data_IF_734428325991
#
_entry.id   IF_734428325991
#
_cell.length_a   1.000
_cell.length_b   1.000
_cell.length_c   1.000
_cell.angle_alpha   90.00
_cell.angle_beta   90.00
_cell.angle_gamma   90.00
#
_symmetry.space_group_name_H-M   'P 1'
#
loop_
_entity.id
_entity.type
_entity.pdbx_description
1 polymer ?
#
# COMPACT_ATOMS: atom_id res chain seq x y z
N UNK A 1 -5.29 2.68 8.73
CA UNK A 1 -4.03 2.19 7.99
C UNK A 1 -5.27 1.92 6.30
N UNK A 2 -5.95 1.86 5.97
CA UNK A 2 -6.72 1.46 4.82
C UNK A 2 -6.73 2.66 3.55
N UNK A 3 -6.22 4.12 4.52
CA UNK A 3 -6.82 5.55 3.73
C UNK A 3 -5.21 5.75 2.74
N UNK A 4 -4.22 5.09 2.82
CA UNK A 4 -2.94 5.52 1.97
C UNK A 4 -2.68 4.68 1.33
N UNK A 5 -2.74 4.66 -0.19
CA UNK A 5 -1.89 3.70 -1.18
C UNK A 5 -0.71 4.42 -1.46
N UNK A 6 0.54 3.98 -1.22
CA UNK A 6 1.88 3.99 -1.64
C UNK A 6 2.89 3.27 -2.07
N UNK A 7 2.43 1.87 -2.30
CA UNK A 7 2.44 0.66 -3.12
C UNK A 7 3.41 1.00 -4.45
N UNK A 8 4.55 0.74 -4.16
CA UNK A 8 5.73 1.21 -5.56
C UNK A 8 5.55 0.26 -6.50
N UNK A 9 4.64 -1.22 -6.35
CA UNK A 9 4.54 -1.41 -7.15
C UNK A 9 3.08 -1.14 -8.33
N UNK A 10 2.35 -0.79 -7.47
CA UNK A 10 1.16 0.12 -7.92
C UNK A 10 1.28 1.39 -8.81
N UNK A 11 2.45 1.88 -8.94
CA UNK A 11 2.56 3.37 -9.37
C UNK A 11 3.83 3.11 -10.02
N UNK A 12 3.92 4.09 -11.11
CA UNK A 12 4.82 3.79 -12.30
C UNK A 12 6.15 4.05 -11.99
N UNK A 13 7.67 3.22 -12.33
CA UNK A 13 8.70 3.10 -11.88
C UNK A 13 9.37 4.30 -11.97
N UNK A 14 9.00 5.49 -12.83
CA UNK A 14 9.90 6.66 -12.90
C UNK A 14 9.30 7.63 -11.57
N UNK A 15 8.50 7.66 -10.15
CA UNK A 15 8.12 8.11 -9.55
C UNK A 15 9.07 8.15 -8.62
N UNK A 16 9.42 9.17 -8.17
CA UNK A 16 10.35 9.45 -6.50
C UNK A 16 9.25 9.60 -5.62
N UNK A 17 8.01 10.06 -5.81
CA UNK A 17 7.18 9.89 -4.78
C UNK A 17 5.82 9.88 -5.58
N UNK A 18 5.04 8.18 -5.13
CA UNK A 18 3.79 8.38 -5.94
C UNK A 18 2.60 7.91 -4.48
N UNK A 19 1.71 8.23 -4.27
CA UNK A 19 0.96 8.09 -3.62
C UNK A 19 -0.56 8.39 -3.78
N UNK A 20 -1.86 7.81 -3.25
CA UNK A 20 -3.00 8.22 -3.55
C UNK A 20 -3.70 7.97 -1.75
N UNK A 21 -4.58 8.95 -1.24
CA UNK A 21 -4.75 8.99 -0.18
C UNK A 21 -6.44 9.06 -0.25
N UNK A 22 -7.15 8.41 0.73
CA UNK A 22 -9.03 8.78 0.60
C UNK A 22 -9.11 9.16 1.93
N UNK A 23 -10.05 9.77 2.20
CA UNK A 23 -10.91 10.00 3.44
C UNK A 23 -11.99 10.60 2.70
N UNK A 24 -12.97 10.14 3.71
CA UNK A 24 -14.87 9.63 3.42
C UNK A 24 -15.15 10.12 1.55
N UNK A 25 -15.58 11.12 1.03
CA UNK A 25 -15.64 11.47 -0.02
C UNK A 25 -14.65 12.37 -0.80
N UNK A 26 -13.42 12.37 -0.08
CA UNK A 26 -12.27 13.26 -0.64
C UNK A 26 -11.49 12.37 -0.59
N UNK A 27 -10.76 12.06 -2.03
CA UNK A 27 -9.47 11.37 -2.53
C UNK A 27 -8.51 12.49 -3.07
N UNK A 28 -7.47 12.43 -2.97
CA UNK A 28 -6.43 13.07 -3.11
C UNK A 28 -5.18 12.02 -3.58
N UNK A 29 -4.31 12.67 -4.89
CA UNK A 29 -3.27 11.81 -5.17
C UNK A 29 -2.16 13.04 -5.63
N UNK A 30 -0.87 12.35 -5.34
CA UNK A 30 0.44 13.56 -5.27
C UNK A 30 0.98 12.35 -6.25
N UNK A 31 1.58 12.92 -7.25
CA UNK A 31 2.84 12.20 -8.30
C UNK A 31 4.16 13.38 -8.52
N UNK A 32 5.65 12.62 -7.85
CA UNK A 32 6.31 13.55 -8.63
C UNK A 32 7.49 12.12 -9.40
N UNK A 33 7.69 12.75 -10.64
CA UNK A 33 8.35 11.39 -11.46
C UNK A 33 10.24 12.44 -11.26
N UNK A 34 10.98 11.52 -11.78
CA UNK A 34 12.37 11.88 -12.34
C UNK A 34 12.40 13.40 -12.99
N UNK A 35 11.15 13.39 -13.69
CA UNK A 35 11.37 14.83 -14.57
C UNK A 35 10.79 15.78 -14.21
N UNK A 36 9.65 15.44 -12.90
CA UNK A 36 9.06 16.59 -11.93
C UNK A 36 10.28 16.95 -10.87
N UNK A 37 10.91 16.20 -10.48
CA UNK A 37 11.98 16.60 -9.45
C UNK A 37 12.96 17.30 -9.91
N UNK A 38 13.22 17.34 -11.25
CA UNK A 38 14.29 18.22 -12.39
C UNK A 38 14.23 18.95 -12.56
N UNK A 39 12.84 19.09 -12.28
CA UNK A 39 11.99 20.29 -13.50
C UNK A 39 12.08 20.36 -15.08
N UNK A 40 11.07 20.34 -15.56
CA UNK A 40 10.72 20.66 -17.08
C UNK A 40 12.10 21.02 -17.84
N UNK A 41 12.65 21.16 -18.34
CA UNK A 41 13.70 21.94 -19.20
C UNK A 41 13.26 22.57 -20.28
N UNK A 42 12.25 21.97 -21.00
CA UNK A 42 12.01 22.35 -22.13
C UNK A 42 10.83 23.31 -22.10
N UNK A 43 10.26 23.62 -20.99
CA UNK A 43 8.88 24.45 -20.14
C UNK A 43 9.63 25.69 -19.64
N UNK A 44 8.74 26.54 -19.73
CA UNK A 44 9.42 27.97 -18.85
C UNK A 44 8.37 28.63 -17.78
N UNK A 45 7.32 26.92 -17.55
CA UNK A 45 5.73 26.80 -16.86
C UNK A 45 6.32 26.02 -15.50
N UNK A 46 7.27 24.72 -16.10
CA UNK A 46 7.47 24.25 -14.68
C UNK A 46 8.62 23.75 -14.87
N UNK A 47 10.07 24.11 -14.98
CA UNK A 47 11.25 24.15 -15.20
C UNK A 47 11.89 24.40 -13.69
N UNK A 48 11.82 24.11 -12.73
CA UNK A 48 11.82 24.16 -11.38
C UNK A 48 11.00 22.66 -10.41
N UNK A 49 11.74 22.14 -9.81
CA UNK A 49 11.13 20.62 -8.76
C UNK A 49 10.11 20.73 -8.77
N UNK A 50 9.18 20.14 -8.82
CA UNK A 50 7.41 20.59 -8.38
C UNK A 50 7.04 18.99 -8.08
N UNK A 51 5.27 19.10 -7.27
CA UNK A 51 4.70 18.10 -7.34
C UNK A 51 3.74 18.43 -8.62
N UNK A 52 2.86 16.95 -8.74
CA UNK A 52 1.70 17.07 -9.60
C UNK A 52 0.49 16.76 -8.35
N UNK A 53 -0.56 17.19 -8.15
CA UNK A 53 -1.64 16.74 -7.25
C UNK A 53 -2.94 16.61 -8.30
N UNK A 54 -3.80 15.40 -8.17
CA UNK A 54 -5.18 15.49 -8.06
C UNK A 54 -6.04 15.50 -6.90
N UNK A 55 -7.18 16.24 -7.18
CA UNK A 55 -8.21 15.85 -6.44
C UNK A 55 -9.52 15.55 -6.74
N UNK A 56 -10.30 14.21 -6.11
CA UNK A 56 -11.70 13.70 -7.19
C UNK A 56 -12.34 13.92 -5.35
N UNK A 57 -13.45 14.75 -5.57
CA UNK A 57 -14.69 14.34 -4.29
C UNK A 57 -15.83 13.73 -4.64
N UNK A 58 -16.29 12.47 -4.35
CA UNK A 58 -17.24 11.98 -4.76
C UNK A 58 -16.91 11.25 -5.76
N UNK A 59 -15.67 10.91 -6.36
CA UNK A 59 -15.41 10.28 -7.48
C UNK A 59 -14.85 11.58 -8.78
N UNK A 60 -15.39 12.49 -8.33
CA UNK A 60 -15.70 13.36 -9.96
C UNK A 60 -14.47 14.58 -9.62
N UNK A 61 -13.58 14.52 -10.38
CA UNK A 61 -12.58 15.35 -10.41
C UNK A 61 -12.48 16.94 -10.41
N UNK A 62 -12.10 17.23 -9.23
CA UNK A 62 -12.06 18.82 -8.81
C UNK A 62 -11.37 19.17 -8.77
N UNK A 63 -9.74 19.10 -8.91
CA UNK A 63 -8.26 19.10 -9.19
C UNK A 63 -7.55 18.01 -9.96
N UNK A 64 -7.34 18.62 -11.13
CA UNK A 64 -6.44 17.79 -12.02
C UNK A 64 -4.86 17.79 -11.81
N UNK A 65 -4.23 16.60 -12.21
CA UNK A 65 -2.89 17.26 -12.23
C UNK A 65 -2.14 17.82 -12.88
N UNK A 66 -2.85 18.54 -14.10
CA UNK A 66 -2.13 19.21 -15.02
C UNK A 66 -2.40 20.76 -14.79
N UNK A 67 -3.24 21.13 -13.40
CA UNK A 67 -3.52 22.16 -13.13
C UNK A 67 -2.68 22.88 -12.46
N UNK A 68 -1.81 22.24 -11.90
CA UNK A 68 -0.99 22.90 -10.32
C UNK A 68 0.50 22.29 -11.10
N UNK A 69 1.39 22.92 -10.92
CA UNK A 69 2.80 22.76 -10.51
C UNK A 69 3.13 23.09 -9.21
N UNK A 70 3.44 22.47 -8.00
CA UNK A 70 3.46 22.92 -6.67
C UNK A 70 4.76 22.53 -6.34
N UNK A 71 5.67 23.52 -6.21
CA UNK A 71 7.21 23.77 -6.21
C UNK A 71 7.33 23.31 -4.98
N UNK A 72 8.93 22.98 -5.18
CA UNK A 72 9.20 22.47 -3.52
C UNK A 72 9.66 23.45 -2.88
N UNK A 73 9.18 23.10 -1.53
CA UNK A 73 10.31 24.28 -0.71
C UNK A 73 11.55 23.38 -0.59
N UNK A 74 13.01 24.03 0.02
CA UNK A 74 13.84 23.57 0.56
C UNK A 74 14.37 21.84 1.12
N UNK A 75 13.56 22.17 2.05
CA UNK A 75 13.52 20.79 2.71
C UNK A 75 12.63 19.98 2.44
N UNK A 76 11.92 20.11 1.39
CA UNK A 76 11.45 18.61 0.58
C UNK A 76 12.81 18.30 -0.72
N UNK A 77 13.26 19.11 -0.94
CA UNK A 77 14.55 18.74 -1.82
C UNK A 77 15.26 17.85 -1.30
N UNK A 78 15.69 18.64 0.26
CA UNK A 78 16.76 17.56 0.94
C UNK A 78 15.72 16.62 1.06
N UNK A 79 15.11 16.10 1.94
CA UNK A 79 14.15 15.00 2.36
C UNK A 79 13.94 14.56 1.12
N UNK A 80 13.72 14.33 -0.10
CA UNK A 80 13.99 13.80 -0.88
C UNK A 80 15.27 13.31 -1.31
N UNK A 81 16.45 13.69 -1.34
CA UNK A 81 17.68 13.78 -1.88
C UNK A 81 17.65 12.83 -0.73
N UNK A 82 17.74 13.27 0.28
CA UNK A 82 18.30 11.75 2.02
C UNK A 82 17.46 10.28 1.06
N UNK A 83 16.29 10.45 1.75
CA UNK A 83 15.37 8.97 1.04
C UNK A 83 15.83 8.56 -0.18
N UNK A 84 15.67 9.23 -1.44
CA UNK A 84 16.49 8.78 -2.54
C UNK A 84 18.10 8.55 -2.32
N UNK A 85 18.84 8.56 -2.24
CA UNK A 85 20.28 8.68 -2.03
C UNK A 85 20.71 7.44 -0.80
N UNK A 86 20.00 7.66 0.32
CA UNK A 86 20.05 6.83 1.48
C UNK A 86 19.10 6.00 1.82
N UNK A 87 18.62 5.42 1.01
CA UNK A 87 17.11 4.15 1.18
C UNK A 87 17.14 3.33 1.84
N UNK A 88 18.57 2.82 1.98
CA UNK A 88 18.76 1.53 3.42
C UNK A 88 18.62 2.29 4.88
N UNK A 89 18.72 3.47 4.32
CA UNK A 89 18.69 3.99 6.11
C UNK A 89 17.59 4.53 6.66
N UNK A 90 17.37 5.59 5.17
CA UNK A 90 16.13 6.71 5.60
C UNK A 90 14.47 6.03 4.70
N UNK A 91 13.70 6.15 5.46
CA UNK A 91 12.60 5.90 4.72
C UNK A 91 11.66 6.82 5.04
N UNK A 92 10.82 7.13 3.76
CA UNK A 92 10.18 8.21 3.56
C UNK A 92 8.32 8.09 4.43
N UNK A 93 7.83 9.05 5.05
CA UNK A 93 6.74 8.78 5.85
C UNK A 93 5.53 9.61 6.08
N UNK A 94 4.38 10.02 6.52
CA UNK A 94 3.44 10.70 6.19
C UNK A 94 3.34 11.87 7.57
N UNK A 95 4.56 11.68 8.56
CA UNK A 95 4.12 11.83 10.23
C UNK A 95 3.43 11.58 10.84
N UNK A 96 2.27 11.24 11.16
CA UNK A 96 1.35 10.82 11.70
C UNK A 96 0.52 9.11 11.40
N UNK A 97 1.06 8.91 10.43
CA UNK A 97 0.64 7.50 9.55
C UNK A 97 1.59 7.13 8.42
N UNK A 98 1.73 6.18 8.43
CA UNK A 98 2.74 5.39 7.71
C UNK A 98 1.54 4.71 6.72
N UNK A 99 1.72 5.00 5.01
CA UNK A 99 1.77 4.44 3.90
C UNK A 99 1.42 2.74 4.11
N UNK A 100 0.83 1.98 3.01
CA UNK A 100 1.14 0.73 2.71
C UNK A 100 3.00 0.18 2.70
N UNK A 101 3.17 0.73 1.49
CA UNK A 101 4.44 0.36 1.41
C UNK A 101 5.13 -0.32 2.44
N UNK A 102 5.30 0.77 4.01
CA UNK A 102 6.27 0.37 4.99
C UNK A 102 5.26 -0.55 5.94
N UNK A 103 4.44 -1.27 5.83
CA UNK A 103 3.70 -2.09 6.61
C UNK A 103 4.35 -4.09 5.55
N UNK A 104 4.07 -4.06 3.98
CA UNK A 104 4.81 -4.65 3.08
C UNK A 104 6.54 -4.99 3.24
N UNK A 105 7.38 -3.46 3.39
CA UNK A 105 8.89 -4.41 3.19
C UNK A 105 9.32 -4.88 3.92
N UNK A 106 8.57 -5.56 5.52
CA UNK A 106 9.45 -5.42 6.21
C UNK A 106 8.65 -7.48 6.76
N UNK A 107 9.06 -8.36 7.33
CA UNK A 107 8.62 -9.75 8.06
C UNK A 107 7.98 -8.99 9.20
N UNK A 108 8.20 -7.65 9.89
CA UNK A 108 7.85 -7.34 11.13
C UNK A 108 6.33 -6.76 10.86
N UNK A 109 6.55 -5.65 9.41
CA UNK A 109 4.97 -5.27 9.36
C UNK A 109 3.98 -6.62 8.73
N UNK A 110 4.41 -7.36 8.23
CA UNK A 110 3.66 -8.46 7.61
C UNK A 110 2.98 -9.00 9.24
N UNK A 111 3.85 -9.48 10.23
CA UNK A 111 3.48 -10.25 11.42
C UNK A 111 2.84 -9.04 12.21
N UNK A 112 2.55 -8.02 12.03
CA UNK A 112 1.87 -6.92 12.98
C UNK A 112 0.43 -6.90 12.18
N UNK A 113 0.63 -6.96 10.54
CA UNK A 113 -0.88 -7.13 10.21
C UNK A 113 -1.46 -8.36 10.37
N UNK A 114 -0.74 -9.47 10.64
CA UNK A 114 -1.34 -10.68 11.01
C UNK A 114 -1.44 -10.56 12.04
N UNK A 115 -1.35 -10.29 13.27
CA UNK A 115 -1.77 -10.48 14.68
C UNK A 115 -2.52 -9.50 15.08
N UNK A 116 -2.90 -7.88 14.58
CA UNK A 116 -3.64 -7.18 14.79
C UNK A 116 -4.77 -6.83 14.04
N UNK A 117 -4.68 -7.78 12.94
CA UNK A 117 -6.11 -7.31 11.80
C UNK A 117 -7.16 -8.22 12.23
N UNK A 118 -8.08 -7.81 12.57
CA UNK A 118 -9.63 -8.46 12.84
C UNK A 118 -10.08 -8.68 11.27
N UNK A 119 -11.22 -9.57 11.02
CA UNK A 119 -12.44 -9.64 9.66
C UNK A 119 -13.35 -8.69 9.80
N UNK A 120 -13.50 -8.63 9.04
CA UNK A 120 -14.51 -7.18 8.31
C UNK A 120 -15.76 -7.67 7.68
N UNK A 121 -17.34 -7.71 8.13
CA UNK A 121 -18.19 -7.76 6.90
C UNK A 121 -18.25 -8.08 5.97
N UNK A 122 -17.68 -6.19 5.37
CA UNK A 122 -17.83 -6.10 4.10
C UNK A 122 -16.45 -6.21 3.29
N UNK A 123 -16.28 -6.36 2.47
CA UNK A 123 -14.93 -6.60 1.70
C UNK A 123 -14.44 -5.16 1.12
N UNK A 124 -15.29 -4.61 1.05
CA UNK A 124 -14.96 -2.93 0.84
C UNK A 124 -14.33 -2.35 1.59
N UNK A 125 -14.33 -2.38 3.00
CA UNK A 125 -14.23 -1.88 4.30
C UNK A 125 -12.41 -2.58 4.51
N UNK A 126 -12.10 -3.60 3.60
CA UNK A 126 -10.52 -4.54 4.30
C UNK A 126 -9.67 -3.41 4.12
N UNK A 127 -8.85 -3.44 4.74
CA UNK A 127 -7.45 -3.24 4.23
C UNK A 127 -6.69 -3.94 3.97
N UNK A 128 -6.83 -5.02 4.24
CA UNK A 128 -6.03 -6.12 3.55
C UNK A 128 -6.66 -7.65 3.36
N UNK A 129 -6.02 -8.31 2.08
CA UNK A 129 -6.65 -9.57 1.58
C UNK A 129 -5.77 -10.34 2.22
N UNK A 130 -5.95 -11.38 2.46
CA UNK A 130 -5.20 -12.36 3.76
C UNK A 130 -6.01 -13.80 3.03
N UNK A 131 -4.79 -14.14 2.30
CA UNK A 131 -4.93 -15.40 1.78
C UNK A 131 -4.00 -16.48 2.46
N UNK A 132 -4.68 -18.01 2.76
CA UNK A 132 -4.07 -19.10 3.74
C UNK A 132 -4.38 -20.23 3.02
N UNK A 133 -3.01 -20.81 2.51
CA UNK A 133 -2.45 -22.15 2.04
C UNK A 133 -2.68 -23.53 3.21
N UNK A 134 -2.88 -24.19 3.76
CA UNK A 134 -2.14 -24.99 4.37
C UNK A 134 -2.21 -26.26 3.62
N UNK A 135 -1.08 -27.11 3.33
CA UNK A 135 -0.66 -28.35 3.00
C UNK A 135 -0.37 -29.39 3.59
N UNK A 136 -0.68 -30.35 3.08
CA UNK A 136 0.32 -31.66 4.19
C UNK A 136 1.28 -31.72 3.71
N UNK A 137 1.96 -32.40 3.96
CA UNK A 137 2.82 -33.50 3.72
C UNK A 137 2.58 -34.74 2.50
N UNK A 138 3.69 -34.92 1.43
CA UNK A 138 3.23 -36.17 0.87
C UNK A 138 3.08 -37.75 1.90
N UNK A 139 1.42 -37.73 1.29
CA UNK A 139 0.90 -39.03 1.95
C UNK A 139 0.35 -38.55 3.33
N UNK A 140 0.42 -37.34 3.60
CA UNK A 140 0.20 -37.09 5.05
C UNK A 140 -1.50 -36.38 4.78
N UNK A 141 -3.05 -36.51 5.93
CA UNK A 141 -3.70 -35.68 5.89
C UNK A 141 -3.85 -34.52 6.61
N UNK A 142 -4.55 -33.76 6.37
CA UNK A 142 -4.66 -32.45 7.55
C UNK A 142 -6.27 -32.61 7.95
N UNK A 143 -6.69 -32.82 9.77
CA UNK A 143 -7.73 -33.13 10.09
C UNK A 143 -8.46 -32.02 10.17
N UNK A 144 -9.40 -32.05 9.37
CA UNK A 144 -10.42 -31.04 9.06
C UNK A 144 -10.96 -30.37 10.37
N UNK A 145 -11.13 -31.15 11.17
CA UNK A 145 -11.76 -30.46 12.38
C UNK A 145 -10.64 -29.45 12.97
N UNK A 146 -9.28 -29.81 13.01
CA UNK A 146 -8.11 -28.63 13.36
C UNK A 146 -9.11 -27.63 12.22
N UNK A 147 -8.93 -27.26 11.24
CA UNK A 147 -9.52 -26.44 10.28
C UNK A 147 -10.57 -26.11 10.60
N UNK A 148 -11.91 -26.72 10.92
CA UNK A 148 -13.51 -26.01 12.12
C UNK A 148 -12.77 -25.49 13.18
N UNK A 149 -12.32 -26.22 14.08
CA UNK A 149 -11.58 -25.30 15.16
C UNK A 149 -10.96 -24.10 14.98
N UNK A 150 -10.23 -23.94 14.00
CA UNK A 150 -9.34 -22.73 14.32
C UNK A 150 -10.40 -21.86 13.89
N UNK A 151 -11.20 -21.74 12.38
CA UNK A 151 -12.18 -20.84 11.85
C UNK A 151 -13.39 -20.23 13.35
N UNK A 152 -13.88 -21.30 14.24
CA UNK A 152 -14.49 -21.10 15.28
C UNK A 152 -13.80 -20.30 16.25
N UNK A 153 -12.53 -20.73 16.59
CA UNK A 153 -12.01 -19.79 17.45
C UNK A 153 -11.30 -18.28 17.07
N UNK A 154 -11.22 -17.92 15.88
CA UNK A 154 -10.89 -16.75 14.79
C UNK A 154 -12.07 -15.94 15.34
N UNK A 155 -13.70 -16.53 14.78
CA UNK A 155 -14.69 -16.00 15.21
C UNK A 155 -14.84 -15.61 16.29
N UNK A 156 -14.27 -16.19 17.47
CA UNK A 156 -15.00 -15.75 18.95
C UNK A 156 -14.17 -14.63 19.32
N UNK A 157 -12.85 -14.80 19.06
CA UNK A 157 -11.59 -14.30 20.03
C UNK A 157 -11.37 -12.48 18.51
N UNK A 158 -12.06 -12.68 17.49
CA UNK A 158 -12.02 -11.39 16.85
C UNK A 158 -10.85 -11.54 16.33
N UNK A 159 -9.99 -12.64 15.63
CA UNK A 159 -8.77 -12.60 14.70
C UNK A 159 -8.82 -13.18 13.57
N UNK A 160 -8.01 -12.96 12.82
CA UNK A 160 -7.47 -13.53 11.50
C UNK A 160 -7.56 -15.41 11.45
N UNK A 161 -8.34 -15.83 10.81
CA UNK A 161 -7.97 -17.07 10.74
C UNK A 161 -6.41 -17.82 10.48
N UNK A 162 -6.07 -17.22 9.38
CA UNK A 162 -4.16 -17.52 9.48
C UNK A 162 -3.37 -16.80 10.92
N UNK A 163 -3.64 -16.00 11.82
CA UNK A 163 -3.16 -16.20 13.15
C UNK A 163 -3.50 -16.78 13.68
N UNK A 164 -4.87 -17.72 13.99
CA UNK A 164 -4.83 -18.87 14.43
C UNK A 164 -4.16 -20.32 13.96
N UNK A 165 -4.03 -20.37 12.70
CA UNK A 165 -3.53 -21.34 11.91
C UNK A 165 -2.22 -21.36 12.52
N UNK A 166 -1.35 -20.62 12.13
CA UNK A 166 -0.11 -20.04 12.09
C UNK A 166 0.41 -21.23 13.37
N UNK A 167 -0.54 -20.29 14.43
CA UNK A 167 -0.20 -21.01 15.95
C UNK A 167 -0.39 -22.55 16.08
N UNK A 168 -1.57 -23.17 15.99
CA UNK A 168 -1.93 -24.66 15.67
C UNK A 168 -1.10 -25.18 15.17
N UNK A 169 -0.55 -24.69 14.49
CA UNK A 169 -0.03 -25.84 13.03
C UNK A 169 1.48 -25.70 13.35
N UNK A 170 2.16 -24.94 14.36
CA UNK A 170 3.44 -25.02 14.50
C UNK A 170 4.31 -26.23 15.19
N UNK A 171 3.34 -27.35 15.54
CA UNK A 171 3.84 -28.81 16.11
C UNK A 171 2.95 -29.33 15.22
N UNK A 172 2.94 -29.20 13.88
CA UNK A 172 1.85 -30.05 13.25
C UNK A 172 2.60 -30.57 11.61
N UNK A 173 2.42 -31.82 11.18
CA UNK A 173 3.36 -32.10 10.14
C UNK A 173 2.82 -31.24 8.71
N UNK A 174 1.85 -30.58 8.63
CA UNK A 174 1.41 -29.15 7.51
C UNK A 174 2.34 -28.26 7.58
N UNK A 175 2.14 -27.92 6.65
CA UNK A 175 3.08 -26.24 6.14
C UNK A 175 1.81 -25.47 5.80
N UNK A 176 2.03 -23.80 6.37
CA UNK A 176 1.27 -23.14 5.96
C UNK A 176 2.02 -21.56 5.13
N UNK A 177 1.38 -21.47 4.29
CA UNK A 177 1.63 -20.10 3.37
C UNK A 177 0.51 -19.15 3.45
N UNK A 178 1.05 -18.12 3.82
CA UNK A 178 0.39 -16.93 3.98
C UNK A 178 0.31 -15.63 3.00
N UNK A 179 -0.13 -15.49 2.14
CA UNK A 179 -0.19 -14.15 1.26
C UNK A 179 -1.07 -13.02 1.88
N UNK A 180 -0.90 -12.01 1.84
CA UNK A 180 -0.82 -10.93 2.51
C UNK A 180 -1.22 -9.77 1.70
N UNK A 181 -1.96 -9.49 1.20
CA UNK A 181 -1.93 -8.13 -0.38
C UNK A 181 -3.11 -7.08 0.05
N UNK A 182 -3.36 -5.82 -0.95
CA UNK A 182 -4.31 -5.04 -0.26
C UNK A 182 -5.31 -5.41 -0.43
N UNK A 183 -6.27 -4.96 0.57
CA UNK A 183 -7.80 -5.20 0.02
C UNK A 183 -8.40 -4.29 -0.49
N UNK A 184 -9.81 -4.53 -0.50
CA UNK A 184 -11.03 -3.43 -1.69
C UNK A 184 -11.19 -2.23 -0.68
N UNK A 185 -10.55 -2.29 0.95
CA UNK A 185 -11.11 -0.51 1.04
C UNK A 185 -9.55 0.58 0.88
N UNK A 186 -8.48 -0.27 0.23
CA UNK A 186 -7.77 0.51 -0.48
C UNK A 186 -7.83 1.46 -1.31
N UNK A 187 -7.45 2.37 -1.30
CA UNK A 187 -8.06 3.35 -2.49
C UNK A 187 -7.20 2.83 -3.57
N UNK A 188 -7.17 2.65 -4.58
CA UNK A 188 -7.04 2.90 -5.77
C UNK A 188 -5.94 3.76 -6.61
N UNK A 189 -4.76 3.65 -6.81
CA UNK A 189 -3.61 4.39 -7.11
C UNK A 189 -4.08 5.26 -8.59
N UNK A 190 -4.26 7.00 -8.31
CA UNK A 190 -4.41 7.88 -9.19
C UNK A 190 -3.25 7.94 -10.05
N UNK A 191 -3.18 7.44 -11.05
CA UNK A 191 -1.79 7.69 -12.26
C UNK A 191 -1.84 8.68 -13.32
N UNK A 192 -1.11 9.38 -13.52
CA UNK A 192 -0.71 10.59 -14.12
C UNK A 192 -0.42 9.76 -15.44
N UNK A 193 -1.77 9.39 -16.71
CA UNK A 193 -1.56 9.35 -18.02
C UNK A 193 -0.08 9.91 -18.46
N UNK A 194 0.41 9.27 -19.28
CA UNK A 194 1.46 10.44 -20.00
C UNK A 194 0.73 10.63 -21.22
N UNK A 195 0.64 11.63 -21.62
CA UNK A 195 0.63 11.98 -23.26
C UNK A 195 1.64 10.76 -24.11
N UNK A 196 0.47 10.39 -24.64
CA UNK A 196 0.44 9.36 -25.58
C UNK A 196 1.45 9.75 -26.74
N UNK A 197 2.55 9.90 -27.27
CA UNK A 197 3.21 10.13 -28.37
C UNK A 197 2.42 9.15 -29.32
N UNK A 198 1.54 9.95 -30.50
CA UNK A 198 1.35 9.42 -31.48
C UNK A 198 2.87 9.20 -32.19
N UNK A 199 2.90 8.15 -32.80
CA UNK A 199 3.66 7.92 -33.42
C UNK A 199 2.54 8.03 -34.82
#
# INVERSE_FOLDING_TARGET
MKNINDLIDEHPNDYIIGFTAKYKHIQWSFSCSKTDYEGHKTTSYADFPHYHMQMQLDGQSFIRYSDFHIPFHGDDIFDIELYTKHKDTIRHDYGHGSGMQALFESTKGLECILDTSHPVENEENAAFKINTLVMAKEGETIDGNLIADAIKEAKNKNKTVSSILRDKLKNTNASISIDISPGDGVPEPQIRNGRNKKK
#
